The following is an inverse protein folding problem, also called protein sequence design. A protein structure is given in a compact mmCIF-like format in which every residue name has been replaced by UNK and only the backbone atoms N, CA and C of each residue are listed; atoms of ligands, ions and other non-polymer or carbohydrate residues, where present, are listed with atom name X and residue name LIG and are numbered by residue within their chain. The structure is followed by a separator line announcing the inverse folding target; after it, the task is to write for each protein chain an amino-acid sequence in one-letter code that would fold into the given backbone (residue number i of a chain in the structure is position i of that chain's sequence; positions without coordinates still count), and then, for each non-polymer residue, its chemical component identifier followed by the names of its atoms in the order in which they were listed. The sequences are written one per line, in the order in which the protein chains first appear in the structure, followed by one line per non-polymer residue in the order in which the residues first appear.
data_IF_218733126058
#
_entry.id   IF_218733126058
#
_cell.length_a   1.000
_cell.length_b   1.000
_cell.length_c   1.000
_cell.angle_alpha   90.00
_cell.angle_beta   90.00
_cell.angle_gamma   90.00
#
_symmetry.space_group_name_H-M   'P 1'
#
loop_
_entity.id
_entity.type
_entity.pdbx_description
1 polymer ?
#
# COMPACT_ATOMS: atom_id res chain seq x y z
N UNK A 1 33.58 5.80 -2.56
CA UNK A 1 32.40 5.38 -2.01
C UNK A 1 31.79 5.58 -3.59
N UNK A 2 31.05 4.10 -3.76
CA UNK A 2 30.28 3.99 -4.63
C UNK A 2 29.24 5.29 -4.33
N UNK A 3 28.43 5.85 -5.52
CA UNK A 3 27.21 6.52 -5.97
C UNK A 3 25.77 5.85 -5.22
N UNK A 4 25.41 5.64 -4.34
CA UNK A 4 23.89 5.00 -4.10
C UNK A 4 23.26 5.23 -5.50
N UNK A 5 22.34 3.97 -6.64
CA UNK A 5 21.72 4.02 -7.45
C UNK A 5 20.86 5.00 -7.58
N UNK A 6 20.05 4.95 -6.71
CA UNK A 6 18.77 6.45 -6.49
C UNK A 6 19.37 7.68 -6.60
N UNK A 7 20.19 7.72 -6.17
CA UNK A 7 20.55 9.11 -5.95
C UNK A 7 21.55 9.60 -7.38
N UNK A 8 22.28 8.54 -8.11
CA UNK A 8 22.43 8.61 -9.12
C UNK A 8 21.69 8.70 -10.19
N UNK A 9 20.48 7.74 -10.43
CA UNK A 9 19.18 7.86 -10.83
C UNK A 9 18.01 9.19 -11.04
N UNK A 10 18.48 9.68 -9.58
CA UNK A 10 18.29 11.14 -9.79
C UNK A 10 18.41 12.51 -10.30
N UNK A 11 19.69 12.29 -9.87
CA UNK A 11 20.56 13.50 -11.05
C UNK A 11 20.75 13.30 -12.17
N UNK A 12 20.83 12.31 -13.03
CA UNK A 12 20.75 11.71 -14.53
C UNK A 12 19.29 12.17 -14.95
N UNK A 13 18.33 11.57 -14.22
CA UNK A 13 16.96 12.07 -14.65
C UNK A 13 16.62 13.41 -14.60
N UNK A 14 17.16 14.06 -13.29
CA UNK A 14 16.76 15.74 -13.33
C UNK A 14 17.85 16.59 -14.92
N UNK A 15 19.58 15.97 -14.92
CA UNK A 15 19.69 16.68 -15.96
C UNK A 15 19.26 16.33 -17.42
N UNK A 16 18.72 14.85 -17.26
CA UNK A 16 17.64 14.70 -18.65
C UNK A 16 16.99 15.36 -19.14
N UNK A 17 15.69 15.37 -17.85
CA UNK A 17 14.48 16.56 -17.56
C UNK A 17 14.84 18.09 -18.47
N UNK A 18 15.74 18.91 -17.98
CA UNK A 18 16.28 20.09 -18.05
C UNK A 18 17.02 20.04 -19.45
N UNK A 19 17.91 19.41 -19.91
CA UNK A 19 18.89 19.18 -21.27
C UNK A 19 18.14 18.71 -22.42
N UNK A 20 17.37 17.57 -22.20
CA UNK A 20 17.02 16.81 -23.15
C UNK A 20 15.77 17.70 -24.33
N UNK A 21 14.83 18.49 -23.14
CA UNK A 21 14.21 19.29 -24.21
C UNK A 21 14.44 20.46 -25.10
N UNK A 22 15.57 21.13 -24.68
CA UNK A 22 16.44 22.05 -24.59
C UNK A 22 17.54 21.88 -26.47
N UNK A 23 17.87 20.50 -25.95
CA UNK A 23 18.74 20.01 -26.74
C UNK A 23 18.15 19.56 -28.33
N UNK A 24 17.16 18.65 -27.85
CA UNK A 24 15.72 17.72 -28.76
C UNK A 24 14.94 17.75 -28.87
N UNK A 25 14.05 19.30 -28.80
CA UNK A 25 13.03 19.52 -29.42
C UNK A 25 11.82 19.03 -29.72
N UNK A 26 12.34 18.65 -31.01
CA UNK A 26 11.64 17.66 -32.03
C UNK A 26 11.30 16.12 -31.87
N UNK A 27 11.94 15.56 -30.75
CA UNK A 27 11.85 14.36 -30.22
C UNK A 27 11.08 14.41 -28.61
N UNK A 28 10.78 15.55 -28.56
CA UNK A 28 10.52 16.01 -27.06
C UNK A 28 9.32 16.82 -26.65
N UNK A 29 8.09 16.48 -27.01
CA UNK A 29 6.62 17.19 -26.28
C UNK A 29 6.56 17.44 -25.06
N UNK A 30 7.21 19.10 -25.06
CA UNK A 30 7.14 19.85 -23.83
C UNK A 30 8.36 19.56 -23.09
N UNK A 31 8.19 20.71 -21.95
CA UNK A 31 9.87 20.99 -21.45
C UNK A 31 9.24 20.11 -19.67
N UNK A 32 9.30 19.31 -19.23
CA UNK A 32 8.35 18.80 -17.40
C UNK A 32 9.37 20.06 -16.67
N UNK A 33 10.00 20.74 -17.07
CA UNK A 33 11.22 21.80 -16.43
C UNK A 33 10.97 22.78 -16.90
N UNK A 34 10.82 23.88 -15.97
CA UNK A 34 10.91 25.77 -16.38
C UNK A 34 11.39 26.20 -15.36
N UNK A 35 12.69 27.39 -15.67
CA UNK A 35 13.35 28.37 -14.32
C UNK A 35 12.51 29.53 -13.49
N UNK A 36 10.82 29.68 -15.24
CA UNK A 36 10.02 30.28 -14.51
C UNK A 36 9.19 29.89 -13.27
N UNK A 37 8.62 29.12 -13.80
CA UNK A 37 8.33 27.90 -12.40
C UNK A 37 9.09 27.79 -11.20
N UNK A 38 10.18 27.83 -11.13
CA UNK A 38 11.38 27.85 -9.79
C UNK A 38 11.04 29.36 -9.39
N UNK A 39 11.66 30.14 -9.80
CA UNK A 39 11.16 31.84 -9.98
C UNK A 39 9.70 31.91 -8.98
N UNK A 40 8.59 31.25 -9.70
CA UNK A 40 6.96 31.53 -9.19
C UNK A 40 7.57 30.55 -7.66
N UNK A 41 7.36 29.77 -7.66
CA UNK A 41 7.94 29.03 -6.66
C UNK A 41 8.89 29.00 -5.23
N UNK A 42 9.49 29.96 -5.99
CA UNK A 42 10.35 30.75 -4.36
C UNK A 42 9.49 31.97 -4.23
N UNK A 43 9.09 32.41 -4.66
CA UNK A 43 8.18 33.65 -4.47
C UNK A 43 7.26 33.01 -3.39
N UNK A 44 6.88 31.98 -3.24
CA UNK A 44 5.81 31.36 -2.25
C UNK A 44 6.77 30.32 -1.27
N UNK A 45 8.19 30.81 -1.43
CA UNK A 45 8.90 30.86 -0.31
C UNK A 45 8.10 31.44 1.28
N UNK A 46 8.21 30.60 2.17
CA UNK A 46 7.88 32.02 3.29
C UNK A 46 8.11 30.93 4.96
N UNK A 47 7.75 31.21 5.99
CA UNK A 47 7.59 30.91 7.15
C UNK A 47 6.26 29.69 7.44
N UNK A 48 6.20 28.90 7.04
CA UNK A 48 4.86 28.26 7.49
C UNK A 48 4.92 27.12 8.90
N UNK A 49 4.82 28.10 9.58
CA UNK A 49 4.78 27.13 11.41
C UNK A 49 3.27 26.05 10.95
N UNK A 50 3.43 24.79 11.66
CA UNK A 50 2.19 24.70 11.88
C UNK A 50 0.86 25.16 12.91
N UNK A 51 0.03 24.52 12.62
CA UNK A 51 -1.34 25.33 12.58
C UNK A 51 -2.26 24.31 13.68
N UNK A 52 -2.59 24.72 14.86
CA UNK A 52 -3.01 23.74 15.68
C UNK A 52 -4.54 23.82 15.11
N UNK A 53 -4.98 22.45 14.65
CA UNK A 53 -6.11 21.74 14.44
C UNK A 53 -7.12 21.25 15.51
N UNK A 54 -6.79 20.75 16.46
CA UNK A 54 -7.21 20.23 17.59
C UNK A 54 -8.52 20.89 17.83
N UNK A 55 -9.08 22.24 17.79
CA UNK A 55 -10.28 22.83 18.29
C UNK A 55 -11.16 22.09 16.60
N UNK A 56 -10.53 22.28 15.60
CA UNK A 56 -12.15 21.95 15.03
C UNK A 56 -12.06 20.01 14.52
N UNK A 57 -10.44 19.32 15.00
CA UNK A 57 -11.18 17.92 14.88
C UNK A 57 -12.15 17.83 16.20
N UNK A 58 -12.11 18.24 16.96
CA UNK A 58 -13.04 18.21 18.53
C UNK A 58 -14.30 18.86 18.11
N UNK A 59 -14.52 19.67 17.41
CA UNK A 59 -16.05 19.96 16.59
C UNK A 59 -16.41 18.74 15.73
N UNK A 60 -15.67 18.22 14.85
CA UNK A 60 -15.96 17.14 14.02
C UNK A 60 -16.05 15.88 14.46
N UNK A 61 -15.93 15.51 15.93
CA UNK A 61 -16.24 14.49 16.57
C UNK A 61 -17.33 14.50 17.31
N UNK A 62 -17.74 15.93 17.44
CA UNK A 62 -19.31 15.75 18.42
C UNK A 62 -20.31 15.96 16.88
N UNK A 63 -19.56 15.76 15.50
CA UNK A 63 -20.69 16.06 14.63
C UNK A 63 -20.57 14.29 13.82
N UNK A 64 -21.14 13.04 15.04
CA UNK A 64 -20.95 11.58 14.01
C UNK A 64 -21.56 11.72 12.14
N UNK A 65 -22.26 12.20 11.97
CA UNK A 65 -22.88 12.22 11.05
C UNK A 65 -21.84 12.76 9.74
N UNK A 66 -20.90 13.67 10.62
CA UNK A 66 -19.95 14.16 9.14
C UNK A 66 -18.78 12.97 8.80
N UNK A 67 -18.28 12.08 10.53
CA UNK A 67 -16.91 11.66 10.31
C UNK A 67 -17.33 10.03 10.12
N UNK A 68 -18.53 9.56 10.71
CA UNK A 68 -18.88 7.61 10.43
C UNK A 68 -19.12 7.73 8.86
N UNK A 69 -19.36 8.19 7.77
CA UNK A 69 -19.42 7.30 6.40
C UNK A 69 -17.93 7.53 6.12
N UNK A 70 -16.83 8.02 6.80
CA UNK A 70 -15.14 7.93 6.75
C UNK A 70 -14.79 6.15 7.09
N UNK A 71 -15.52 5.93 8.36
CA UNK A 71 -15.21 4.60 8.95
C UNK A 71 -15.12 3.98 8.22
N UNK A 72 -15.55 3.75 7.11
CA UNK A 72 -15.31 2.52 6.08
C UNK A 72 -13.59 2.88 5.25
N UNK A 73 -13.28 4.13 5.58
CA UNK A 73 -11.64 4.50 4.55
C UNK A 73 -10.76 4.24 6.29
N UNK A 74 -11.09 4.88 7.32
CA UNK A 74 -10.76 5.57 8.68
C UNK A 74 -10.24 3.76 9.08
N UNK A 75 -11.19 3.27 9.08
CA UNK A 75 -10.42 1.55 9.36
C UNK A 75 -9.62 0.76 8.66
N UNK A 76 -9.63 0.51 7.38
CA UNK A 76 -8.64 0.12 6.45
C UNK A 76 -7.53 0.51 6.11
N UNK A 77 -7.77 2.15 6.71
CA UNK A 77 -6.25 2.69 6.89
C UNK A 77 -5.59 2.97 7.61
N UNK A 78 -6.02 2.51 8.86
CA UNK A 78 -5.65 3.12 10.21
C UNK A 78 -4.65 1.29 10.35
N UNK A 79 -5.90 0.27 10.39
CA UNK A 79 -4.98 -1.09 10.28
C UNK A 79 -3.88 -1.45 8.94
N UNK A 80 -3.95 -0.95 7.81
CA UNK A 80 -3.29 -0.85 7.09
C UNK A 80 -1.35 -0.44 7.95
N UNK A 81 -1.82 0.86 8.37
CA UNK A 81 -0.38 1.54 8.92
C UNK A 81 -0.19 0.89 9.83
N UNK A 82 -1.15 0.19 10.38
CA UNK A 82 -0.30 -0.89 11.87
C UNK A 82 0.50 -1.62 11.23
N UNK A 83 -0.38 -2.81 10.03
CA UNK A 83 0.38 -3.90 10.09
C UNK A 83 1.42 -3.75 8.93
N UNK A 84 1.90 -2.17 7.96
CA UNK A 84 2.78 -1.84 7.58
C UNK A 84 4.22 -1.74 8.37
N UNK A 85 3.77 -0.72 9.72
CA UNK A 85 4.66 -0.82 10.45
C UNK A 85 5.26 -1.93 11.77
N UNK A 86 4.79 -2.87 11.17
CA UNK A 86 5.32 -4.33 12.09
C UNK A 86 6.09 -4.85 11.15
N UNK A 87 5.86 -4.98 9.86
CA UNK A 87 6.36 -5.38 8.70
C UNK A 87 7.90 -4.50 8.40
N UNK A 88 7.57 -3.51 8.91
CA UNK A 88 8.62 -2.89 8.82
C UNK A 88 10.08 -3.21 9.62
N UNK A 89 9.09 -2.84 11.02
CA UNK A 89 10.21 -3.59 12.42
C UNK A 89 10.67 -5.03 12.06
N UNK A 90 9.89 -5.64 11.69
CA UNK A 90 10.52 -7.29 11.23
C UNK A 90 11.11 -7.19 9.63
N UNK A 91 11.36 -6.47 8.95
CA UNK A 91 12.24 -6.40 7.85
C UNK A 91 13.83 -5.66 8.13
N UNK A 92 13.24 -4.64 9.33
CA UNK A 92 14.43 -4.03 10.18
C UNK A 92 15.52 -5.72 10.99
N UNK A 93 14.68 -6.03 11.01
CA UNK A 93 15.26 -7.35 12.34
C UNK A 93 15.96 -8.59 11.51
N UNK A 94 15.12 -8.76 10.11
CA UNK A 94 15.41 -9.79 9.13
C UNK A 94 16.73 -9.13 8.53
N UNK A 95 16.83 -7.82 8.77
CA UNK A 95 18.55 -7.06 8.45
C UNK A 95 19.29 -6.65 9.92
N UNK A 96 19.11 -7.73 10.95
CA UNK A 96 20.21 -8.01 11.72
C UNK A 96 19.78 -6.59 12.99
N UNK A 97 18.54 -5.84 12.93
CA UNK A 97 18.22 -4.78 14.02
C UNK A 97 17.05 -4.67 14.41
N UNK A 98 16.88 -6.13 15.59
CA UNK A 98 15.54 -5.69 16.09
C UNK A 98 15.44 -4.49 17.48
N UNK A 99 13.94 -4.20 16.98
CA UNK A 99 13.64 -3.30 17.32
C UNK A 99 11.80 -3.99 18.48
N UNK A 100 12.26 -3.39 19.80
CA UNK A 100 10.77 -3.51 20.59
C UNK A 100 9.56 -3.34 19.86
N UNK A 101 8.58 -4.24 19.25
CA UNK A 101 7.49 -3.74 18.57
C UNK A 101 6.53 -2.53 19.14
N UNK A 102 6.25 -2.70 20.34
CA UNK A 102 5.23 -2.08 21.41
C UNK A 102 5.86 -0.40 21.86
N UNK A 103 6.73 -0.33 22.12
CA UNK A 103 7.91 1.11 21.94
C UNK A 103 7.78 1.95 20.51
N UNK A 104 8.42 1.11 19.24
CA UNK A 104 8.08 1.27 18.01
C UNK A 104 6.90 2.27 17.67
N UNK A 105 5.80 1.40 17.30
CA UNK A 105 4.46 1.41 17.47
C UNK A 105 3.80 2.16 18.53
N UNK A 106 3.70 2.32 19.32
CA UNK A 106 3.55 4.10 20.43
C UNK A 106 3.89 5.47 20.05
N UNK A 107 5.67 5.11 19.02
CA UNK A 107 6.08 6.30 18.58
C UNK A 107 5.27 6.88 17.87
N UNK A 108 5.35 5.50 16.80
CA UNK A 108 4.31 6.00 15.73
C UNK A 108 2.64 6.71 15.57
N UNK A 109 1.74 5.55 16.67
CA UNK A 109 0.42 6.18 16.47
C UNK A 109 0.76 7.49 17.34
N UNK A 110 1.25 7.63 18.17
CA UNK A 110 1.73 9.37 19.28
C UNK A 110 2.09 10.27 18.56
N UNK A 111 2.84 9.78 16.96
CA UNK A 111 3.46 10.72 15.88
C UNK A 111 2.22 11.17 15.27
N UNK A 112 1.45 10.11 14.95
CA UNK A 112 -0.16 10.38 14.04
C UNK A 112 -1.08 11.23 14.80
N UNK A 113 -0.92 11.14 16.13
CA UNK A 113 -1.60 11.76 16.76
C UNK A 113 -1.21 13.72 16.68
N UNK A 114 0.02 13.87 17.13
CA UNK A 114 0.38 15.02 17.07
C UNK A 114 0.87 15.73 15.80
N UNK A 115 0.66 14.77 14.58
CA UNK A 115 0.35 15.60 13.53
C UNK A 115 -0.78 15.65 12.75
N UNK A 116 -1.97 15.32 13.21
CA UNK A 116 -2.96 15.28 12.69
C UNK A 116 -3.39 16.71 13.87
N UNK A 117 -3.46 16.72 14.88
CA UNK A 117 -3.37 17.90 16.13
C UNK A 117 -2.84 19.29 15.26
N UNK A 118 -1.84 19.20 14.18
CA UNK A 118 -0.85 19.92 13.86
C UNK A 118 -1.51 20.33 12.08
N UNK A 119 -2.65 19.56 12.02
CA UNK A 119 -3.33 20.16 10.61
C UNK A 119 -2.64 19.18 9.67
N UNK A 120 -2.25 17.91 9.89
CA UNK A 120 -1.76 16.83 8.64
C UNK A 120 -3.02 15.98 8.75
N UNK A 121 -3.57 15.84 7.69
CA UNK A 121 -4.50 14.46 7.05
C UNK A 121 -4.11 13.11 6.89
N UNK A 122 -2.65 13.16 7.25
CA UNK A 122 -1.93 12.03 7.00
C UNK A 122 -1.05 11.53 7.90
N UNK A 123 -1.52 9.95 8.55
CA UNK A 123 -0.93 8.99 9.89
C UNK A 123 0.54 9.22 9.40
N UNK A 124 1.79 8.98 10.42
CA UNK A 124 2.78 8.68 10.35
C UNK A 124 3.14 7.41 10.10
N UNK A 125 4.38 7.02 9.91
CA UNK A 125 4.47 5.31 9.57
C UNK A 125 6.13 5.42 10.26
N UNK A 126 6.21 3.67 10.12
CA UNK A 126 7.42 3.55 10.48
C UNK A 126 8.19 3.64 8.95
N UNK A 127 9.28 3.77 9.00
CA UNK A 127 10.38 3.89 7.81
C UNK A 127 10.69 2.95 7.10
N UNK A 128 9.84 2.51 5.48
CA UNK A 128 10.18 1.48 5.21
C UNK A 128 11.90 1.44 4.10
N UNK A 129 12.18 -0.20 4.06
CA UNK A 129 13.11 -0.06 3.66
C UNK A 129 15.08 0.05 4.04
N UNK A 130 14.48 0.23 5.72
CA UNK A 130 15.79 -0.18 6.67
C UNK A 130 16.80 -1.20 6.14
N UNK A 131 16.29 -2.17 5.67
CA UNK A 131 17.33 -2.89 5.04
C UNK A 131 18.31 -2.65 4.09
N UNK A 132 17.89 -1.96 3.21
CA UNK A 132 18.40 -0.82 2.01
C UNK A 132 19.44 0.06 2.44
N UNK A 133 18.84 0.85 3.41
CA UNK A 133 19.56 1.61 4.21
C UNK A 133 20.83 1.46 5.22
N UNK A 134 20.37 0.18 5.68
CA UNK A 134 21.63 -0.19 6.27
C UNK A 134 22.52 -0.88 5.51
N UNK A 135 22.31 -1.63 4.35
CA UNK A 135 23.62 -1.98 3.51
C UNK A 135 24.52 -0.64 3.25
N UNK A 136 23.78 -0.10 2.77
CA UNK A 136 24.46 1.26 2.21
C UNK A 136 25.33 2.04 3.09
N UNK A 137 25.00 1.45 4.72
CA UNK A 137 26.08 1.76 5.89
C UNK A 137 25.10 3.14 6.76
N UNK A 138 24.06 3.23 6.57
CA UNK A 138 23.18 4.19 6.99
C UNK A 138 23.14 4.03 8.39
N UNK A 139 22.78 4.76 9.52
CA UNK A 139 22.88 5.06 10.93
C UNK A 139 22.23 5.74 11.59
N UNK A 140 21.79 5.68 12.78
CA UNK A 140 20.78 6.82 13.35
C UNK A 140 21.03 8.26 12.96
N UNK A 141 22.23 8.65 12.64
CA UNK A 141 22.32 10.16 12.20
C UNK A 141 22.06 10.15 10.96
N UNK A 142 21.81 9.43 10.12
CA UNK A 142 21.18 9.90 8.97
C UNK A 142 19.70 9.86 9.04
N UNK A 143 18.93 9.09 9.40
CA UNK A 143 17.52 9.22 10.06
C UNK A 143 17.61 10.91 10.56
N UNK A 144 17.90 11.00 11.67
CA UNK A 144 17.88 12.21 12.40
C UNK A 144 17.84 13.40 11.66
N UNK A 145 19.09 13.46 10.75
CA UNK A 145 18.81 14.51 9.80
C UNK A 145 18.49 14.44 8.71
N UNK A 146 17.91 13.37 8.24
CA UNK A 146 16.70 13.18 7.19
C UNK A 146 15.48 13.98 7.68
N UNK A 147 15.38 14.07 8.93
CA UNK A 147 14.01 14.38 9.98
C UNK A 147 14.14 15.82 10.16
N UNK A 148 15.23 16.69 10.12
CA UNK A 148 15.75 17.72 10.57
C UNK A 148 15.51 18.18 8.97
N UNK A 149 16.14 18.19 8.10
CA UNK A 149 15.90 18.28 6.62
C UNK A 149 14.95 18.65 6.18
N UNK A 150 14.06 17.26 6.00
CA UNK A 150 12.68 17.71 5.96
C UNK A 150 11.64 18.68 6.45
N UNK A 151 11.54 18.46 7.61
CA UNK A 151 10.86 19.93 8.87
C UNK A 151 11.72 20.73 8.37
N UNK A 152 12.64 21.55 7.92
CA UNK A 152 13.17 22.87 7.39
C UNK A 152 12.70 23.47 6.68
N UNK A 153 12.64 22.21 5.16
CA UNK A 153 11.92 22.62 4.25
C UNK A 153 10.57 22.55 4.22
N UNK A 154 9.56 22.05 4.96
CA UNK A 154 8.11 22.33 5.08
C UNK A 154 7.88 23.44 6.16
N UNK A 155 8.52 23.98 6.75
CA UNK A 155 8.81 24.59 8.27
C UNK A 155 8.98 26.35 6.78
N UNK A 156 10.22 26.35 5.59
CA UNK A 156 10.18 27.43 4.84
C UNK A 156 9.24 27.42 3.32
N UNK A 157 8.68 26.62 3.22
CA UNK A 157 7.44 26.43 2.35
C UNK A 157 8.60 25.95 0.84
N UNK A 158 9.89 25.79 1.50
CA UNK A 158 10.69 25.26 -0.30
C UNK A 158 10.46 23.72 -0.85
N UNK A 159 9.95 23.11 -0.16
CA UNK A 159 9.03 21.76 -0.75
C UNK A 159 8.56 22.24 -1.98
N UNK A 160 7.94 23.17 -2.41
CA UNK A 160 7.47 23.85 -4.24
C UNK A 160 8.65 24.01 -4.91
N UNK A 161 9.80 24.54 -4.61
CA UNK A 161 10.77 24.85 -5.11
C UNK A 161 11.83 23.36 -5.18
N UNK A 162 11.58 22.37 -4.98
CA UNK A 162 11.99 20.95 -5.45
C UNK A 162 11.62 20.33 -6.02
N UNK A 163 9.76 20.69 -5.73
CA UNK A 163 9.44 19.62 -7.13
C UNK A 163 9.11 20.35 -7.85
N UNK A 164 9.96 21.66 -8.55
CA UNK A 164 10.46 22.46 -9.32
C UNK A 164 11.28 22.39 -10.06
N UNK A 165 12.11 21.59 -9.42
CA UNK A 165 13.55 21.31 -9.48
C UNK A 165 13.63 19.59 -9.79
N UNK A 166 13.65 18.95 -9.31
CA UNK A 166 13.37 17.76 -9.60
C UNK A 166 12.27 16.81 -10.15
N UNK A 167 12.25 16.51 -11.13
CA UNK A 167 10.88 16.52 -11.92
C UNK A 167 10.35 15.00 -11.05
N UNK A 168 9.14 14.40 -10.61
CA UNK A 168 8.45 13.32 -10.51
C UNK A 168 9.01 11.95 -10.96
N UNK A 169 8.94 12.22 -12.21
CA UNK A 169 9.60 10.81 -12.86
C UNK A 169 10.83 10.38 -12.57
N UNK A 170 11.71 11.20 -12.56
CA UNK A 170 13.06 10.84 -11.21
C UNK A 170 13.04 9.87 -9.97
N UNK A 171 12.14 10.65 -9.35
CA UNK A 171 11.54 9.97 -8.09
C UNK A 171 10.61 8.61 -7.92
N UNK A 172 9.86 8.58 -8.87
CA UNK A 172 9.06 7.48 -9.79
C UNK A 172 10.48 6.23 -9.78
N UNK A 173 11.36 6.40 -10.51
CA UNK A 173 12.14 4.98 -10.67
C UNK A 173 12.93 4.63 -9.20
N UNK A 174 12.74 5.97 -8.16
CA UNK A 174 13.09 5.06 -7.01
C UNK A 174 12.69 4.12 -6.25
N UNK A 175 10.87 4.27 -6.56
CA UNK A 175 9.37 3.62 -6.11
C UNK A 175 10.03 2.23 -6.49
N UNK A 176 9.90 2.46 -7.84
CA UNK A 176 9.93 1.06 -8.42
C UNK A 176 10.97 0.47 -8.12
N UNK A 177 12.19 0.81 -8.19
CA UNK A 177 13.40 0.19 -7.42
C UNK A 177 13.11 -0.68 -5.92
N UNK A 178 12.94 0.28 -5.20
CA UNK A 178 12.34 -0.11 -3.98
C UNK A 178 11.31 -1.37 -4.12
N UNK A 179 10.01 -1.28 -4.78
CA UNK A 179 9.42 -2.04 -5.00
C UNK A 179 9.74 -3.65 -5.42
N UNK A 180 10.62 -2.97 -6.33
CA UNK A 180 11.45 -4.50 -6.74
C UNK A 180 12.03 -5.02 -5.93
N UNK A 181 13.04 -4.78 -5.29
CA UNK A 181 13.80 -5.08 -4.21
C UNK A 181 13.16 -5.57 -2.88
N UNK A 182 11.81 -4.77 -2.34
CA UNK A 182 11.05 -5.49 -1.45
C UNK A 182 10.17 -6.97 -1.84
N UNK A 183 9.77 -7.04 -3.44
CA UNK A 183 9.23 -8.03 -3.66
C UNK A 183 10.27 -8.98 -3.82
N UNK A 184 11.86 -9.16 -4.19
CA UNK A 184 12.25 -9.79 -4.19
C UNK A 184 13.06 -10.41 -3.01
N UNK A 185 13.00 -9.50 -2.25
CA UNK A 185 13.23 -9.65 -0.18
C UNK A 185 12.15 -10.82 -0.15
N UNK A 186 10.79 -10.66 -0.60
CA UNK A 186 9.49 -11.64 -0.06
C UNK A 186 9.62 -13.14 -0.42
N UNK A 187 10.46 -13.13 -1.62
CA UNK A 187 10.73 -14.39 -2.32
C UNK A 187 11.86 -15.05 -1.47
N UNK A 188 12.80 -14.16 -1.04
CA UNK A 188 14.59 -14.71 -0.78
C UNK A 188 14.70 -15.24 1.09
N UNK A 189 13.83 -14.04 1.73
CA UNK A 189 13.44 -14.25 3.42
C UNK A 189 12.66 -14.69 3.73
N UNK A 190 11.78 -15.44 2.60
CA UNK A 190 10.63 -16.41 3.42
C UNK A 190 11.38 -18.23 2.62
N UNK A 191 11.06 -19.15 3.18
CA UNK A 191 11.44 -20.24 3.05
C UNK A 191 10.95 -20.60 1.53
N UNK A 192 12.10 -21.24 0.68
CA UNK A 192 11.89 -21.81 -0.79
C UNK A 192 10.92 -22.35 -1.17
N UNK A 193 10.03 -23.24 -0.28
CA UNK A 193 8.65 -23.68 -0.88
C UNK A 193 7.86 -22.78 -0.96
N UNK A 194 7.83 -21.78 -0.28
CA UNK A 194 6.42 -20.90 -0.33
C UNK A 194 6.38 -20.49 -1.04
N UNK A 195 7.68 -19.62 -1.72
CA UNK A 195 7.55 -18.86 -3.12
C UNK A 195 6.06 -19.14 -3.71
N UNK A 196 5.05 -19.86 -4.27
CA UNK A 196 3.73 -19.91 -5.00
C UNK A 196 2.98 -18.56 -3.60
N UNK A 197 3.29 -19.05 -2.41
CA UNK A 197 2.62 -18.16 -1.54
C UNK A 197 2.60 -16.64 -1.87
N UNK A 198 3.72 -16.33 -1.62
CA UNK A 198 4.50 -15.03 -1.98
C UNK A 198 3.74 -14.53 -3.43
N UNK A 199 3.58 -15.56 -4.49
CA UNK A 199 3.37 -14.97 -5.94
C UNK A 199 2.07 -15.24 -5.64
N UNK A 200 1.20 -15.93 -5.15
CA UNK A 200 -0.65 -15.67 -4.96
C UNK A 200 -0.59 -14.50 -3.87
N UNK A 201 -0.17 -13.85 -3.04
CA UNK A 201 -0.14 -12.51 -2.15
C UNK A 201 -0.60 -11.42 -3.70
N UNK A 202 0.47 -11.60 -4.37
CA UNK A 202 0.87 -10.01 -4.88
C UNK A 202 -0.21 -10.02 -5.85
N UNK A 203 -1.02 -11.05 -6.60
CA UNK A 203 -1.87 -11.06 -7.19
C UNK A 203 -3.52 -10.13 -6.79
N UNK A 204 -3.81 -9.93 -5.71
CA UNK A 204 -5.01 -9.07 -5.62
C UNK A 204 -4.88 -7.56 -5.67
N UNK A 205 -3.17 -7.42 -5.30
CA UNK A 205 -2.40 -5.82 -5.68
C UNK A 205 -2.42 -5.35 -6.90
N UNK A 206 -1.96 -6.73 -7.60
CA UNK A 206 -2.08 -6.35 -9.17
C UNK A 206 -3.68 -6.02 -10.26
N UNK A 207 -4.67 -6.63 -9.53
CA UNK A 207 -6.06 -6.85 -9.53
C UNK A 207 -6.95 -4.91 -9.27
N UNK A 208 -5.89 -4.63 -8.42
CA UNK A 208 -6.68 -3.50 -7.56
C UNK A 208 -5.97 -2.40 -8.62
N UNK A 209 -4.59 -2.29 -8.94
CA UNK A 209 -3.60 -1.68 -10.02
C UNK A 209 -4.80 -1.30 -11.36
N UNK A 210 -5.24 -3.01 -11.79
CA UNK A 210 -5.96 -2.80 -12.89
C UNK A 210 -7.33 -2.31 -12.51
N UNK A 211 -8.26 -2.36 -11.50
CA UNK A 211 -9.40 -1.25 -11.09
C UNK A 211 -9.01 -0.14 -11.35
N UNK A 212 -7.96 0.13 -10.61
CA UNK A 212 -8.06 1.45 -10.78
C UNK A 212 -7.66 2.19 -11.91
N UNK A 213 -6.94 1.77 -12.80
CA UNK A 213 -6.74 2.30 -14.29
C UNK A 213 -8.38 1.96 -15.11
N UNK A 214 -8.91 0.97 -14.98
CA UNK A 214 -10.32 1.06 -15.04
C UNK A 214 -11.25 2.17 -14.66
N UNK A 215 -11.27 2.51 -13.57
CA UNK A 215 -11.91 3.71 -13.05
C UNK A 215 -11.29 4.67 -13.62
N UNK A 216 -10.32 5.23 -13.48
CA UNK A 216 -9.56 6.57 -14.31
C UNK A 216 -10.24 6.49 -16.02
N UNK A 217 -10.29 4.81 -16.65
CA UNK A 217 -10.67 5.21 -18.05
C UNK A 217 -12.04 5.60 -17.76
N UNK A 218 -13.08 5.04 -17.18
CA UNK A 218 -14.51 5.43 -17.25
C UNK A 218 -15.00 6.79 -16.42
N UNK A 219 -13.63 7.17 -15.87
CA UNK A 219 -14.06 8.89 -15.43
C UNK A 219 -13.52 9.96 -16.65
N UNK A 220 -12.41 9.45 -17.71
CA UNK A 220 -12.34 10.19 -18.59
C UNK A 220 -13.36 9.97 -19.83
N UNK A 221 -13.77 9.20 -20.34
CA UNK A 221 -14.37 8.25 -21.09
C UNK A 221 -15.18 9.24 -21.46
N UNK A 222 -15.82 9.71 -20.30
CA UNK A 222 -17.38 10.33 -20.30
C UNK A 222 -18.66 9.81 -20.47
N UNK A 223 -18.65 8.02 -20.47
CA UNK A 223 -19.65 7.55 -21.42
C UNK A 223 -20.28 6.63 -20.22
N UNK A 224 -20.56 5.49 -19.67
CA UNK A 224 -21.38 5.06 -18.62
C UNK A 224 -20.71 4.77 -17.31
N UNK A 225 -21.09 4.66 -16.32
CA UNK A 225 -20.30 5.04 -15.23
C UNK A 225 -20.37 3.65 -14.37
N UNK A 226 -19.07 3.44 -14.03
CA UNK A 226 -18.99 1.80 -13.01
C UNK A 226 -20.55 1.28 -12.44
N UNK A 227 -20.81 2.49 -11.82
CA UNK A 227 -22.48 2.19 -11.69
C UNK A 227 -23.18 1.52 -12.33
N UNK A 228 -23.71 2.25 -13.98
CA UNK A 228 -24.61 2.11 -14.91
C UNK A 228 -24.29 0.28 -14.82
N UNK A 229 -22.49 -0.02 -15.44
CA UNK A 229 -22.23 -0.81 -15.61
C UNK A 229 -22.32 -1.93 -14.99
N UNK A 230 -22.39 -1.64 -13.69
CA UNK A 230 -22.50 -3.11 -12.65
C UNK A 230 -23.66 -3.05 -12.24
N UNK A 231 -24.69 -2.24 -12.67
CA UNK A 231 -26.30 -2.22 -12.02
C UNK A 231 -27.15 -2.80 -13.43
N UNK A 232 -26.11 -2.77 -14.26
CA UNK A 232 -27.14 -3.12 -15.77
C UNK A 232 -27.06 -4.88 -15.79
N UNK A 233 -25.21 -5.09 -15.51
CA UNK A 233 -25.43 -6.45 -15.81
C UNK A 233 -23.86 -6.58 -14.54
N UNK A 234 -23.91 -7.82 -13.57
CA UNK A 234 -22.77 -7.77 -12.71
C UNK A 234 -21.76 -8.43 -13.61
N UNK A 235 -22.56 -9.34 -13.99
CA UNK A 235 -21.17 -10.12 -15.49
C UNK A 235 -20.97 -9.50 -16.26
N UNK A 236 -21.22 -7.89 -16.17
CA UNK A 236 -20.26 -7.46 -17.22
C UNK A 236 -18.71 -7.89 -17.19
N UNK A 237 -18.09 -8.25 -18.50
CA UNK A 237 -16.93 -8.29 -18.83
C UNK A 237 -16.52 -7.63 -20.29
N UNK A 238 -15.23 -6.84 -19.46
CA UNK A 238 -14.31 -6.38 -20.92
C UNK A 238 -13.08 -7.15 -20.58
N UNK A 239 -13.40 -7.24 -22.87
CA UNK A 239 -12.01 -7.74 -23.10
C UNK A 239 -12.01 -9.21 -22.17
N UNK A 240 -13.01 -9.81 -22.17
CA UNK A 240 -13.28 -11.44 -21.28
C UNK A 240 -12.78 -11.47 -19.96
N UNK A 241 -12.53 -10.36 -19.48
CA UNK A 241 -12.20 -10.17 -17.74
C UNK A 241 -13.83 -9.28 -17.27
N UNK A 242 -13.93 -10.19 -15.95
CA UNK A 242 -15.15 -9.44 -14.99
C UNK A 242 -14.78 -8.77 -14.29
N UNK A 243 -15.57 -7.26 -14.52
CA UNK A 243 -15.72 -6.15 -14.11
C UNK A 243 -15.88 -6.13 -12.91
N UNK A 244 -16.83 -6.97 -12.16
CA UNK A 244 -17.24 -6.79 -10.79
C UNK A 244 -16.49 -7.36 -10.22
N UNK A 245 -15.73 -8.88 -10.47
CA UNK A 245 -14.64 -9.54 -9.79
C UNK A 245 -13.50 -8.56 -9.77
N UNK A 246 -13.28 -7.92 -10.43
CA UNK A 246 -11.85 -6.67 -10.38
C UNK A 246 -11.82 -6.05 -9.62
N UNK A 247 -13.35 -5.54 -9.23
CA UNK A 247 -14.00 -4.51 -8.07
C UNK A 247 -13.84 -5.36 -6.88
N UNK A 248 -14.26 -6.52 -6.32
CA UNK A 248 -14.16 -7.11 -5.19
C UNK A 248 -12.91 -7.87 -5.36
N UNK A 249 -11.66 -7.95 -5.69
CA UNK A 249 -10.41 -7.91 -5.71
C UNK A 249 -9.89 -7.20 -4.97
N UNK A 250 -10.02 -5.76 -5.48
CA UNK A 250 -9.37 -4.53 -5.50
C UNK A 250 -9.71 -4.33 -3.62
N UNK A 251 -11.07 -4.48 -3.67
CA UNK A 251 -11.77 -3.54 -2.33
C UNK A 251 -11.31 -4.98 -0.97
N UNK A 252 -10.09 -4.14 -0.32
CA UNK A 252 -9.24 -4.29 0.76
C UNK A 252 -8.58 -5.41 0.05
N UNK A 253 -7.81 -4.82 -0.83
CA UNK A 253 -6.86 -6.10 -1.21
C UNK A 253 -5.56 -6.54 -0.69
N UNK A 254 -5.27 -5.40 0.25
CA UNK A 254 -4.05 -5.88 1.17
C UNK A 254 -4.26 -6.90 2.39
N UNK A 255 -6.02 -6.74 2.77
CA UNK A 255 -6.06 -8.00 3.72
C UNK A 255 -6.24 -8.95 2.67
N UNK A 256 -6.79 -9.16 2.05
CA UNK A 256 -7.11 -10.11 0.52
C UNK A 256 -5.29 -11.04 0.43
N UNK A 257 -4.30 -10.10 0.02
CA UNK A 257 -3.22 -10.41 0.29
C UNK A 257 -2.38 -11.30 1.03
N UNK A 258 -2.53 -10.50 2.24
CA UNK A 258 -1.98 -11.47 3.53
C UNK A 258 -2.70 -12.77 3.71
N UNK A 259 -4.02 -12.34 3.77
CA UNK A 259 -5.14 -13.91 3.72
C UNK A 259 -4.34 -15.06 3.08
N UNK A 260 -4.62 -14.49 1.86
CA UNK A 260 -4.55 -15.93 0.70
C UNK A 260 -3.00 -16.52 1.00
N UNK A 261 -2.19 -15.40 0.96
CA UNK A 261 -0.62 -15.90 1.02
C UNK A 261 -0.68 -16.88 2.42
N UNK A 262 -1.33 -16.29 3.34
CA UNK A 262 -1.18 -17.12 4.69
C UNK A 262 -1.92 -18.45 4.57
N UNK A 263 -3.39 -18.69 3.82
CA UNK A 263 -3.67 -19.61 3.84
C UNK A 263 -2.91 -20.70 3.11
N UNK A 264 -2.44 -20.00 1.56
CA UNK A 264 -1.30 -21.11 0.84
C UNK A 264 -0.07 -21.37 1.47
N UNK A 265 0.45 -20.69 2.34
CA UNK A 265 1.47 -21.45 3.02
C UNK A 265 1.05 -22.37 3.78
N UNK A 266 0.17 -22.15 4.57
CA UNK A 266 -0.61 -23.16 5.78
C UNK A 266 -0.15 -24.27 5.05
N UNK A 267 -1.37 -24.19 3.80
CA UNK A 267 -1.53 -25.36 3.13
C UNK A 267 -0.14 -26.21 2.59
N UNK A 268 0.88 -25.39 1.98
CA UNK A 268 2.13 -25.75 1.28
C UNK A 268 2.76 -26.67 2.41
N UNK A 269 2.42 -26.15 3.97
CA UNK A 269 3.02 -26.95 5.50
C UNK A 269 2.39 -27.82 5.87
N UNK A 270 1.10 -28.32 5.18
CA UNK A 270 0.35 -29.28 5.44
C UNK A 270 -0.53 -28.92 6.63
N UNK A 271 -0.56 -27.78 7.39
CA UNK A 271 -1.23 -27.20 8.63
C UNK A 271 -2.63 -26.72 8.25
N UNK A 272 -3.27 -27.47 7.50
CA UNK A 272 -4.69 -27.67 7.19
C UNK A 272 -5.81 -26.99 8.49
N UNK A 273 -5.70 -27.42 9.95
CA UNK A 273 -6.11 -26.39 10.64
C UNK A 273 -5.83 -24.61 10.65
N UNK A 274 -4.54 -24.17 10.42
CA UNK A 274 -4.30 -23.15 10.30
C UNK A 274 -4.72 -22.40 9.23
N UNK A 275 -4.76 -23.24 7.88
CA UNK A 275 -5.32 -22.87 6.64
C UNK A 275 -7.29 -22.59 6.91
N UNK A 276 -7.61 -23.20 7.83
CA UNK A 276 -9.12 -23.04 8.17
C UNK A 276 -9.24 -22.27 9.19
N UNK A 277 -8.41 -21.89 10.09
CA UNK A 277 -8.70 -20.36 10.82
C UNK A 277 -8.54 -19.19 9.75
N UNK A 278 -7.15 -19.13 9.21
CA UNK A 278 -6.98 -17.74 8.54
C UNK A 278 -8.27 -17.87 7.39
N UNK A 279 -8.81 -18.99 6.68
CA UNK A 279 -10.63 -19.12 5.98
C UNK A 279 -11.17 -18.40 6.61
N UNK A 280 -11.38 -19.06 7.97
CA UNK A 280 -12.48 -18.15 9.28
C UNK A 280 -11.96 -16.82 9.49
N UNK A 281 -10.94 -16.64 9.57
CA UNK A 281 -11.11 -14.43 9.42
C UNK A 281 -11.05 -14.07 8.07
N UNK A 282 -10.87 -14.73 7.16
CA UNK A 282 -11.27 -14.18 5.86
C UNK A 282 -13.13 -14.02 5.49
N UNK A 283 -13.63 -15.46 6.17
CA UNK A 283 -15.15 -15.28 6.29
C UNK A 283 -15.29 -13.92 7.05
N UNK A 284 -15.09 -13.75 7.94
CA UNK A 284 -15.49 -12.85 8.99
C UNK A 284 -15.14 -11.40 8.36
N UNK A 285 -14.01 -11.03 7.93
CA UNK A 285 -13.28 -9.87 7.00
C UNK A 285 -14.27 -8.96 5.88
N UNK A 286 -14.78 -10.77 4.92
CA UNK A 286 -15.70 -10.04 3.88
C UNK A 286 -17.60 -10.06 5.18
N UNK A 287 -17.83 -10.84 5.64
CA UNK A 287 -18.94 -10.35 6.40
C UNK A 287 -18.86 -8.81 7.13
N UNK A 288 -17.63 -8.47 7.90
CA UNK A 288 -17.51 -6.91 8.50
C UNK A 288 -17.59 -6.18 7.32
N UNK A 289 -17.58 -6.66 5.84
CA UNK A 289 -17.23 -5.43 4.61
C UNK A 289 -15.77 -5.26 4.77
N UNK A 290 -14.65 -5.32 5.02
CA UNK A 290 -14.01 -4.96 5.37
C UNK A 290 -12.42 -6.11 4.24
N UNK A 291 -13.32 -6.84 3.75
CA UNK A 291 -12.68 -7.39 2.26
C UNK A 291 -14.42 -7.51 1.04
N UNK A 292 -13.81 -7.19 -0.22
CA UNK A 292 -14.55 -7.87 -0.96
C UNK A 292 -16.18 -7.23 -1.00
N UNK A 293 -17.00 -6.11 0.03
CA UNK A 293 -17.83 -5.42 -0.23
C UNK A 293 -17.59 -4.21 -0.36
N UNK A 294 -18.66 -3.64 -1.23
CA UNK A 294 -18.18 -2.26 -1.89
C UNK A 294 -19.57 -1.45 -2.23
N UNK A 295 -19.79 -0.31 -2.51
CA UNK A 295 -20.59 0.33 -3.05
C UNK A 295 -20.00 1.63 -4.20
N UNK A 296 -20.81 1.67 -5.47
CA UNK A 296 -20.63 2.23 -5.99
C UNK A 296 -21.04 3.37 -6.64
N UNK A 297 -21.14 4.77 -6.12
CA UNK A 297 -21.39 6.03 -6.48
C UNK A 297 -20.94 6.38 -7.56
N UNK A 298 -21.40 6.60 -8.87
CA UNK A 298 -21.08 7.33 -10.05
C UNK A 298 -19.78 6.54 -10.27
N UNK A 299 -18.80 6.49 -10.53
CA UNK A 299 -17.31 6.15 -10.54
C UNK A 299 -16.50 5.95 -9.00
N UNK A 300 -16.92 6.15 -8.50
CA UNK A 300 -16.12 6.20 -7.33
C UNK A 300 -16.80 4.73 -6.45
N UNK A 301 -15.86 4.22 -5.77
CA UNK A 301 -15.74 2.90 -5.32
C UNK A 301 -15.32 2.88 -3.64
N UNK A 302 -16.32 2.81 -3.10
CA UNK A 302 -16.74 2.97 -1.01
C UNK A 302 -16.55 1.88 -0.90
N UNK A 303 -15.93 1.55 -0.05
CA UNK A 303 -15.98 0.52 1.43
C UNK A 303 -17.21 0.43 1.70
N UNK A 304 -18.07 -0.77 2.39
CA UNK A 304 -18.93 -1.14 2.56
C UNK A 304 -18.97 -2.10 3.86
N UNK A 305 -19.14 -1.25 5.20
CA UNK A 305 -19.33 -2.08 5.99
C UNK A 305 -20.47 -2.58 6.78
N UNK A 306 -20.78 -3.68 7.38
CA UNK A 306 -21.46 -4.40 7.73
C UNK A 306 -22.90 -3.35 8.44
N UNK A 307 -22.28 -2.48 9.01
CA UNK A 307 -23.30 -1.60 9.96
C UNK A 307 -23.30 -0.85 9.32
N UNK A 308 -23.26 -0.16 7.95
CA UNK A 308 -23.79 1.24 7.14
C UNK A 308 -24.69 0.62 6.65
N UNK A 309 -25.78 1.76 6.69
CA UNK A 309 -26.93 1.48 5.83
C UNK A 309 -26.58 1.47 4.45
N UNK A 310 -27.63 0.71 3.33
CA UNK A 310 -27.31 0.87 2.02
C UNK A 310 -27.79 2.23 1.76
N UNK A 311 -26.36 2.99 0.74
CA UNK A 311 -26.91 4.04 -0.04
C UNK A 311 -28.12 4.15 -1.19
N UNK A 312 -28.93 4.46 -1.01
CA UNK A 312 -29.99 4.48 -2.19
C UNK A 312 -29.42 5.18 -3.16
N UNK A 313 -28.77 6.00 -3.16
CA UNK A 313 -28.21 6.56 -4.40
C UNK A 313 -27.45 5.64 -5.69
N UNK A 314 -26.61 4.65 -4.97
CA UNK A 314 -25.63 3.72 -5.33
C UNK A 314 -25.60 2.56 -5.32
N UNK A 315 -24.94 1.66 -6.47
CA UNK A 315 -25.23 0.43 -6.51
C UNK A 315 -24.48 -0.35 -5.30
N UNK A 316 -25.14 -1.34 -4.23
CA UNK A 316 -24.42 -2.15 -3.43
C UNK A 316 -23.97 -3.44 -3.49
N UNK A 317 -23.09 -3.85 -3.08
CA UNK A 317 -22.61 -5.10 -3.17
C UNK A 317 -22.38 -5.98 -1.73
N UNK A 318 -22.84 -6.90 -1.11
CA UNK A 318 -22.58 -7.43 -0.35
C UNK A 318 -21.74 -8.71 -0.59
N UNK A 319 -20.58 -8.53 0.36
CA UNK A 319 -19.76 -10.04 0.13
C UNK A 319 -20.39 -11.40 1.31
N UNK A 320 -21.27 -11.53 1.38
CA UNK A 320 -21.72 -12.55 1.73
C UNK A 320 -21.63 -13.98 1.40
N UNK A 321 -21.97 -13.89 -0.24
CA UNK A 321 -21.30 -14.96 -1.09
C UNK A 321 -19.87 -15.13 -0.55
N UNK A 322 -18.84 -13.76 -0.48
CA UNK A 322 -17.74 -14.43 -0.45
C UNK A 322 -17.31 -14.76 0.55
N UNK A 323 -17.94 -14.59 1.76
CA UNK A 323 -17.93 -14.99 3.72
C UNK A 323 -18.12 -16.60 3.43
N UNK A 324 -19.53 -16.85 2.76
CA UNK A 324 -19.88 -18.23 3.11
C UNK A 324 -18.57 -19.58 2.21
N UNK A 325 -18.32 -18.48 0.98
CA UNK A 325 -17.16 -19.17 0.17
C UNK A 325 -15.99 -19.28 1.41
N UNK A 326 -15.52 -18.64 2.10
CA UNK A 326 -14.17 -18.83 2.78
C UNK A 326 -14.98 -19.45 3.86
N UNK A 327 -16.30 -19.88 4.26
CA UNK A 327 -16.24 -20.32 5.68
C UNK A 327 -16.64 -22.05 4.79
N UNK A 328 -17.01 -22.13 3.52
CA UNK A 328 -16.78 -23.79 2.99
C UNK A 328 -14.93 -24.33 2.43
N UNK A 329 -14.05 -23.26 2.47
CA UNK A 329 -12.75 -23.40 2.44
C UNK A 329 -12.24 -23.97 3.93
N UNK A 330 -12.65 -23.22 5.09
CA UNK A 330 -12.73 -23.37 6.58
C UNK A 330 -12.86 -24.74 7.05
N UNK A 331 -13.92 -25.27 6.36
CA UNK A 331 -15.05 -26.53 7.04
C UNK A 331 -14.50 -27.86 6.01
N UNK A 332 -13.74 -27.01 4.58
CA UNK A 332 -13.03 -28.26 3.91
C UNK A 332 -11.18 -28.09 4.46
N UNK A 333 -10.60 -27.52 5.00
CA UNK A 333 -9.56 -27.76 5.56
C UNK A 333 -9.75 -28.75 6.98
N UNK A 334 -10.56 -28.11 7.60
CA UNK A 334 -10.74 -28.87 8.95
C UNK A 334 -11.45 -30.34 8.66
N UNK A 335 -11.79 -30.89 7.96
CA UNK A 335 -12.54 -31.95 6.86
C UNK A 335 -11.13 -32.80 6.89
N UNK A 336 -9.96 -31.74 6.06
CA UNK A 336 -8.88 -32.43 5.50
C UNK A 336 -7.65 -32.64 6.59
N UNK A 337 -7.87 -31.57 7.51
CA UNK A 337 -6.92 -31.27 8.59
C UNK A 337 -7.17 -32.56 9.44
N UNK A 338 -8.35 -33.48 9.99
CA UNK A 338 -9.09 -34.14 10.42
C UNK A 338 -8.33 -35.48 10.28
N UNK A 339 -7.78 -35.94 8.85
CA UNK A 339 -7.29 -37.00 8.58
C UNK A 339 -5.78 -36.96 7.62
N UNK A 340 -5.29 -35.36 8.28
CA UNK A 340 -3.76 -35.61 7.84
C UNK A 340 -2.65 -34.63 8.28
N UNK A 341 -3.36 -34.07 9.21
CA UNK A 341 -2.37 -33.53 10.41
C UNK A 341 -1.45 -34.50 11.07
N UNK A 342 -0.23 -35.09 9.88
CA UNK A 342 1.51 -35.60 10.12
C UNK A 342 1.91 -34.32 10.08
N UNK A 343 2.91 -34.17 10.87
CA UNK A 343 3.90 -33.16 10.93
C UNK A 343 4.53 -33.23 9.81
N UNK A 344 4.70 -31.84 8.68
CA UNK A 344 5.75 -32.06 7.86
C UNK A 344 7.04 -32.68 7.76
N UNK A 345 7.35 -33.75 7.74
CA UNK A 345 9.04 -33.99 7.62
C UNK A 345 9.97 -32.92 7.06
N UNK A 346 10.41 -32.80 8.46
CA UNK A 346 11.83 -31.33 8.69
C UNK A 346 12.91 -32.31 7.49
N UNK A 347 12.90 -32.13 6.26
CA UNK A 347 14.08 -32.52 5.85
C UNK A 347 14.70 -30.81 6.11
N UNK A 348 16.01 -31.29 6.67
CA UNK A 348 16.77 -29.84 6.98
C UNK A 348 17.29 -29.28 5.49
N UNK A 349 16.46 -28.14 5.90
CA UNK A 349 17.03 -27.20 4.64
C UNK A 349 18.90 -27.38 4.60
N UNK A 350 18.76 -28.25 3.69
CA UNK A 350 20.51 -27.23 3.28
C UNK A 350 20.53 -26.01 3.40
N UNK A 351 21.43 -25.05 3.89
CA UNK A 351 21.49 -23.61 3.66
C UNK A 351 21.74 -23.36 1.99
N UNK A 352 20.93 -22.45 1.58
CA UNK A 352 21.13 -22.24 0.01
C UNK A 352 22.22 -21.48 -0.51
N UNK A 353 23.20 -22.50 -1.20
CA UNK A 353 24.91 -21.38 -1.07
C UNK A 353 24.44 -19.99 -1.70
N UNK A 354 24.79 -19.38 -0.13
CA UNK A 354 24.75 -18.04 -0.71
C UNK A 354 25.30 -17.57 -1.69
N UNK A 355 24.88 -16.84 -2.68
CA UNK A 355 25.39 -16.25 -4.02
C UNK A 355 26.78 -16.20 -3.60
N UNK A 356 27.59 -16.44 -4.80
CA UNK A 356 29.23 -15.91 -4.56
C UNK A 356 29.46 -14.57 -5.25
N UNK A 357 29.29 -13.75 -4.76
CA UNK A 357 29.60 -12.42 -4.90
C UNK A 357 30.60 -11.68 -5.85
N UNK A 358 31.57 -12.94 -6.17
CA UNK A 358 32.83 -12.79 -7.20
C UNK A 358 32.49 -13.21 -8.39
N UNK A 359 31.87 -12.36 -9.27
CA UNK A 359 32.07 -12.21 -10.17
C UNK A 359 30.98 -10.67 -10.83
#
# INVERSE_FOLDING_TARGET
VPIPGGLLAIIVGTICAWVLPEVIPQLLQGSPMSADAIKTAWGQAGWYPPHFAGGALWELLKQPGEWVGYMSVIFPMGLFNVIGSMQNIESAEAAGDSYPAKPAMMANGVGTIMASLLGSCFPTTIYIGHPGWKEMGSRAGYSTLNGIFFMLICLTGTTGVISKIIPLEAGVAIVLWIGMVITAQAFTASPGRHAPAVALGLFPAIAAWGATIMQGTLLVGGGKTLQDVLSTNLFTEVNGFLVHGLVVMERGFIFTCMILAAICACLIDGKYRAAALWSGIAALFAFLGLTSAYEVINNDIHFRLAFTADNVDGFTFHATGVGIGYLLFAATFLILGGCKDEPASQKAEEPDPKPDVSH
#
